data_IF_002763683740
#
_entry.id   IF_002763683740
#
_cell.length_a   1.000
_cell.length_b   1.000
_cell.length_c   1.000
_cell.angle_alpha   90.00
_cell.angle_beta   90.00
_cell.angle_gamma   90.00
#
_symmetry.space_group_name_H-M   'P 1'
#
loop_
_entity.id
_entity.type
_entity.pdbx_description
1 polymer ?
#
# COMPACT_ATOMS: atom_id res chain seq x y z
N UNK A 1 -38.29 -0.53 22.58
CA UNK A 1 -38.42 0.57 21.38
C UNK A 1 -36.85 0.31 20.66
N UNK A 2 -37.55 -0.78 19.36
CA UNK A 2 -36.11 -1.29 18.71
C UNK A 2 -35.15 -0.11 18.35
N UNK A 3 -33.98 -0.23 18.75
CA UNK A 3 -32.75 1.12 17.83
C UNK A 3 -32.59 0.49 17.06
N UNK A 4 -32.74 0.90 16.13
CA UNK A 4 -31.94 1.28 14.64
C UNK A 4 -31.00 1.22 14.45
N UNK A 5 -30.23 -0.06 14.06
CA UNK A 5 -29.07 0.12 14.05
C UNK A 5 -28.26 1.17 12.90
N UNK A 6 -27.61 2.56 13.99
CA UNK A 6 -27.14 3.36 13.20
C UNK A 6 -26.27 3.15 11.37
N UNK A 7 -27.48 3.62 10.93
CA UNK A 7 -26.41 3.66 9.10
C UNK A 7 -25.18 4.24 9.21
N UNK A 8 -24.11 4.37 10.28
CA UNK A 8 -22.85 4.48 10.06
C UNK A 8 -21.63 3.59 10.81
N UNK A 9 -22.31 2.36 11.07
CA UNK A 9 -21.51 1.86 11.99
C UNK A 9 -20.55 0.87 11.04
N UNK A 10 -19.55 1.67 10.57
CA UNK A 10 -18.35 0.90 9.82
C UNK A 10 -17.83 -0.52 10.37
N UNK A 11 -17.91 -1.56 9.50
CA UNK A 11 -16.92 -2.60 10.33
C UNK A 11 -15.46 -2.24 10.44
N UNK A 12 -15.33 -3.00 11.00
CA UNK A 12 -13.17 -2.87 11.63
C UNK A 12 -12.84 -3.09 10.75
N UNK A 13 -13.13 -4.16 9.22
CA UNK A 13 -11.99 -4.41 8.32
C UNK A 13 -12.20 -2.94 7.35
N UNK A 14 -13.37 -2.28 7.48
CA UNK A 14 -13.55 -1.24 6.50
C UNK A 14 -12.57 -0.33 6.94
N UNK A 15 -12.80 0.11 8.43
CA UNK A 15 -12.07 1.11 9.12
C UNK A 15 -11.22 1.12 8.85
N UNK A 16 -10.14 -0.28 8.92
CA UNK A 16 -8.58 -0.43 8.76
C UNK A 16 -8.63 -0.27 7.27
N UNK A 17 -9.63 -0.78 6.38
CA UNK A 17 -9.00 -0.50 4.82
C UNK A 17 -9.30 1.04 4.58
N UNK A 18 -9.89 2.03 4.75
CA UNK A 18 -9.87 3.40 4.86
C UNK A 18 -8.48 3.86 5.80
N UNK A 19 -8.14 3.62 6.58
CA UNK A 19 -7.29 4.15 7.48
C UNK A 19 -5.97 3.54 6.81
N UNK A 20 -6.02 2.65 6.10
CA UNK A 20 -4.22 1.92 5.32
C UNK A 20 -4.36 2.49 3.88
N UNK A 21 -5.80 2.98 3.52
CA UNK A 21 -5.83 3.79 2.43
C UNK A 21 -5.38 5.17 2.46
N UNK A 22 -5.96 5.93 3.58
CA UNK A 22 -5.44 7.05 3.77
C UNK A 22 -3.88 7.04 4.21
N UNK A 23 -3.48 6.68 4.70
CA UNK A 23 -1.68 6.65 5.17
C UNK A 23 -0.82 6.12 3.76
N UNK A 24 -1.36 5.00 3.49
CA UNK A 24 -0.43 4.95 2.24
C UNK A 24 -0.66 5.53 1.26
N UNK A 25 -1.66 6.39 1.10
CA UNK A 25 -2.04 6.66 0.04
C UNK A 25 -1.25 8.28 -0.05
N UNK A 26 -1.32 9.05 1.02
CA UNK A 26 -0.51 9.97 1.19
C UNK A 26 1.06 9.84 1.74
N UNK A 27 1.30 8.76 1.76
CA UNK A 27 2.76 8.58 2.20
C UNK A 27 3.24 7.93 0.79
N UNK A 28 2.80 7.24 -0.40
CA UNK A 28 2.87 7.38 -1.66
C UNK A 28 3.56 8.58 -2.58
N UNK A 29 2.27 9.56 -1.79
CA UNK A 29 2.38 11.04 -2.77
C UNK A 29 3.74 11.57 -2.27
N UNK A 30 3.79 11.29 -0.82
CA UNK A 30 4.88 12.38 -0.40
C UNK A 30 6.16 11.79 -1.12
N UNK A 31 6.67 10.45 -1.20
CA UNK A 31 7.61 10.00 -1.61
C UNK A 31 7.96 9.95 -3.26
N UNK A 32 6.51 10.18 -3.77
CA UNK A 32 6.59 10.81 -5.10
C UNK A 32 6.89 11.95 -5.48
N UNK A 33 6.52 13.18 -4.52
CA UNK A 33 6.42 14.22 -4.63
C UNK A 33 8.59 14.49 -4.09
N UNK A 34 8.71 13.81 -3.29
CA UNK A 34 10.45 13.95 -2.82
C UNK A 34 11.03 13.43 -3.91
N UNK A 35 10.70 12.27 -4.90
CA UNK A 35 11.45 11.49 -5.71
C UNK A 35 11.70 11.94 -7.30
N UNK A 36 10.37 12.76 -7.26
CA UNK A 36 10.37 13.61 -8.90
C UNK A 36 9.93 15.00 -8.89
N UNK A 37 10.03 15.86 -7.80
CA UNK A 37 9.56 17.24 -8.16
C UNK A 37 11.36 18.00 -7.04
N UNK A 38 11.87 17.25 -5.77
CA UNK A 38 12.92 17.58 -5.46
C UNK A 38 14.31 17.28 -5.90
N UNK A 39 15.51 17.66 -5.74
CA UNK A 39 16.47 17.34 -6.09
C UNK A 39 16.95 16.07 -7.10
N UNK A 40 16.11 14.94 -6.78
CA UNK A 40 16.31 13.81 -7.16
C UNK A 40 16.30 12.77 -6.50
N UNK A 41 16.82 13.17 -5.14
CA UNK A 41 17.77 12.22 -4.57
C UNK A 41 16.93 11.92 -3.45
N UNK A 42 15.42 11.61 -3.55
CA UNK A 42 14.48 10.96 -2.84
C UNK A 42 14.61 10.91 -0.94
N UNK A 43 14.50 10.56 -0.15
CA UNK A 43 14.41 10.82 1.01
C UNK A 43 15.72 10.55 1.72
N UNK A 44 16.18 12.02 2.67
CA UNK A 44 17.39 11.47 3.06
C UNK A 44 17.98 10.25 3.51
N UNK A 45 19.50 9.19 3.20
CA UNK A 45 19.48 7.98 3.52
C UNK A 45 19.30 7.72 5.02
N UNK A 46 19.68 8.56 6.32
CA UNK A 46 19.44 7.94 7.68
C UNK A 46 17.90 8.18 7.90
N UNK A 47 17.44 9.24 6.90
CA UNK A 47 15.46 9.16 6.89
C UNK A 47 14.83 7.78 6.13
N UNK A 48 15.34 7.37 5.35
CA UNK A 48 14.69 6.68 4.37
C UNK A 48 14.97 5.32 4.75
N UNK A 49 15.97 5.16 5.87
CA UNK A 49 16.50 3.89 6.67
C UNK A 49 15.56 3.68 7.63
N UNK A 50 15.40 5.00 8.39
CA UNK A 50 13.62 5.19 9.93
C UNK A 50 12.88 4.89 8.99
N UNK A 51 12.11 5.48 7.73
CA UNK A 51 11.16 5.25 7.47
C UNK A 51 10.91 4.05 6.80
N UNK A 52 11.84 3.31 5.97
CA UNK A 52 11.76 1.65 6.01
C UNK A 52 12.18 0.93 6.65
N UNK A 53 12.55 0.58 7.92
CA UNK A 53 12.19 0.38 9.21
C UNK A 53 10.53 0.63 9.67
N UNK A 54 10.63 2.01 9.83
CA UNK A 54 8.94 2.28 10.21
C UNK A 54 8.39 1.27 9.63
N UNK A 55 8.18 0.97 7.94
CA UNK A 55 7.45 0.64 7.27
C UNK A 55 7.56 -0.50 6.94
N UNK A 56 8.71 -1.22 7.40
CA UNK A 56 8.56 -2.87 7.95
C UNK A 56 7.95 -3.14 9.27
N UNK A 57 8.06 -2.59 10.05
CA UNK A 57 7.48 -2.72 11.57
C UNK A 57 6.06 -2.51 11.27
N UNK A 58 5.29 -1.93 10.72
CA UNK A 58 4.26 -1.02 10.14
C UNK A 58 3.79 -2.92 9.65
N UNK A 59 3.78 -2.99 7.97
CA UNK A 59 3.83 -4.14 7.63
C UNK A 59 3.77 -5.47 8.46
N UNK A 60 4.35 -5.30 9.48
CA UNK A 60 4.46 -6.52 10.58
C UNK A 60 3.63 -6.73 11.05
N UNK A 61 3.55 -5.42 12.12
CA UNK A 61 2.36 -5.19 13.34
C UNK A 61 0.82 -5.60 12.34
N UNK A 62 0.69 -4.87 11.05
CA UNK A 62 -0.90 -4.83 10.41
C UNK A 62 -0.50 -6.25 10.19
N UNK A 63 0.35 -7.45 9.71
CA UNK A 63 0.30 -8.76 9.47
C UNK A 63 -0.44 -9.54 10.79
N UNK A 64 0.50 -9.04 11.98
CA UNK A 64 -0.15 -9.69 13.17
C UNK A 64 -1.44 -9.29 13.46
N UNK A 65 -1.67 -7.94 13.54
CA UNK A 65 -3.15 -7.87 13.99
C UNK A 65 -3.94 -8.21 13.09
N UNK A 66 -3.71 -8.82 11.60
CA UNK A 66 -4.70 -9.70 10.98
C UNK A 66 -4.49 -10.87 10.84
N UNK A 67 -3.58 -11.71 11.41
CA UNK A 67 -3.31 -13.18 11.97
C UNK A 67 -4.07 -12.90 13.55
N UNK A 68 -4.36 -12.24 14.16
CA UNK A 68 -5.32 -12.28 15.64
C UNK A 68 -6.70 -11.76 15.26
N UNK A 69 -7.28 -11.44 14.55
CA UNK A 69 -8.47 -11.82 13.89
C UNK A 69 -8.92 -13.35 13.58
N UNK A 70 -8.52 -14.10 14.42
CA UNK A 70 -9.31 -15.41 14.00
C UNK A 70 -10.86 -15.72 14.69
N UNK A 71 -11.70 -14.79 14.46
CA UNK A 71 -12.83 -14.91 14.28
C UNK A 71 -13.30 -16.17 12.95
N UNK A 72 -13.76 -17.44 13.70
CA UNK A 72 -13.95 -18.50 12.77
C UNK A 72 -15.72 -17.85 12.09
N UNK A 73 -15.78 -17.92 10.15
CA UNK A 73 -16.62 -17.37 9.84
C UNK A 73 -16.89 -16.07 9.90
N UNK A 74 -16.92 -14.87 10.22
CA UNK A 74 -16.62 -13.69 9.58
C UNK A 74 -17.09 -13.56 7.61
N UNK A 75 -17.83 -14.07 7.11
CA UNK A 75 -17.96 -13.99 5.79
C UNK A 75 -17.27 -14.29 4.72
N UNK A 76 -17.87 -15.66 4.29
CA UNK A 76 -17.32 -15.55 2.98
C UNK A 76 -16.90 -14.32 1.71
N UNK A 77 -18.03 -13.35 2.24
CA UNK A 77 -17.36 -12.29 1.32
C UNK A 77 -16.17 -11.71 1.53
N UNK A 78 -16.03 -11.58 3.17
CA UNK A 78 -14.86 -10.67 3.48
C UNK A 78 -13.50 -11.60 2.87
N UNK A 79 -13.41 -12.67 3.00
CA UNK A 79 -12.41 -13.42 2.23
C UNK A 79 -12.15 -13.46 0.81
N UNK A 80 -13.54 -13.14 -0.11
CA UNK A 80 -13.37 -12.90 -1.39
C UNK A 80 -12.94 -11.68 -1.34
N UNK A 81 -13.22 -10.87 -0.67
CA UNK A 81 -13.01 -9.26 -0.81
C UNK A 81 -11.47 -8.94 -0.38
N UNK A 82 -10.70 -10.14 0.60
CA UNK A 82 -9.59 -10.04 0.53
C UNK A 82 -8.99 -10.46 -0.60
N UNK A 83 -9.05 -11.83 -1.09
CA UNK A 83 -8.49 -12.37 -2.25
C UNK A 83 -8.30 -11.34 -3.32
N UNK A 84 -9.16 -10.46 -3.36
CA UNK A 84 -9.24 -9.34 -4.84
C UNK A 84 -8.45 -8.25 -4.15
N UNK A 85 -8.44 -7.76 -3.27
CA UNK A 85 -7.39 -6.69 -2.73
C UNK A 85 -5.98 -7.40 -3.00
N UNK A 86 -5.35 -8.30 -2.62
CA UNK A 86 -4.57 -9.05 -2.91
C UNK A 86 -4.11 -9.12 -4.08
N UNK A 87 -4.65 -9.76 -4.49
CA UNK A 87 -4.85 -9.35 -6.13
C UNK A 87 -4.37 -8.62 -6.67
N UNK A 88 -5.63 -7.63 -6.62
CA UNK A 88 -5.32 -5.81 -6.91
C UNK A 88 -3.67 -5.46 -6.47
N UNK A 89 -3.43 -5.25 -5.55
CA UNK A 89 -2.08 -4.54 -4.71
C UNK A 89 -0.48 -5.65 -5.75
N UNK A 90 -0.87 -6.87 -5.47
CA UNK A 90 -0.02 -7.60 -6.31
C UNK A 90 0.08 -6.95 -8.20
N UNK A 91 -1.19 -7.50 -8.83
CA UNK A 91 -0.82 -6.68 -9.36
C UNK A 91 -0.76 -5.75 -10.47
N UNK A 92 -1.08 -4.26 -8.88
CA UNK A 92 -0.63 -3.11 -9.29
C UNK A 92 1.45 -3.11 -9.19
N UNK A 93 1.50 -3.99 -8.00
CA UNK A 93 3.25 -4.07 -8.14
C UNK A 93 3.77 -4.18 -9.48
N UNK A 94 3.33 -5.35 -10.26
CA UNK A 94 4.25 -6.29 -11.01
C UNK A 94 3.84 -5.12 -12.04
N UNK A 95 2.33 -4.08 -12.28
CA UNK A 95 2.55 -2.93 -13.37
C UNK A 95 3.63 -2.36 -13.35
N UNK A 96 3.64 -1.78 -11.91
CA UNK A 96 4.83 -0.90 -11.32
C UNK A 96 6.11 -0.72 -11.72
N UNK A 97 6.80 -2.39 -11.81
CA UNK A 97 7.75 -3.17 -11.92
C UNK A 97 8.13 -3.28 -13.44
N UNK A 98 7.14 -3.48 -13.93
CA UNK A 98 7.29 -3.88 -15.53
C UNK A 98 7.56 -2.62 -16.38
N UNK A 99 6.47 -1.36 -15.90
CA UNK A 99 6.82 0.07 -16.27
C UNK A 99 8.19 0.70 -16.26
N UNK A 100 8.54 0.48 -14.79
CA UNK A 100 9.63 0.55 -14.32
C UNK A 100 10.83 0.19 -15.41
N UNK A 101 10.69 -1.12 -15.42
CA UNK A 101 11.47 -2.04 -16.60
C UNK A 101 11.50 -1.62 -17.93
N UNK A 102 10.40 -1.41 -18.20
CA UNK A 102 10.61 -0.98 -19.61
C UNK A 102 10.97 0.74 -20.05
N UNK A 103 10.64 1.26 -18.86
CA UNK A 103 11.11 2.94 -19.32
C UNK A 103 12.29 3.08 -18.59
N UNK A 104 13.41 1.98 -18.19
CA UNK A 104 14.81 1.88 -18.03
C UNK A 104 15.35 1.29 -18.98
N UNK A 105 14.89 0.46 -19.74
CA UNK A 105 14.88 -0.35 -20.58
C UNK A 105 15.31 -2.08 -20.41
N UNK A 106 14.67 -2.70 -20.69
CA UNK A 106 15.83 -4.12 -20.51
C UNK A 106 17.25 -4.70 -20.15
N UNK A 107 18.02 -3.68 -21.65
CA UNK A 107 19.35 -4.13 -21.09
C UNK A 107 20.26 -2.64 -20.23
N UNK A 108 19.48 -1.73 -19.97
CA UNK A 108 20.52 -0.62 -18.89
C UNK A 108 19.90 0.01 -18.09
N UNK A 109 18.76 -1.19 -17.23
CA UNK A 109 18.41 -1.34 -15.89
C UNK A 109 19.58 -1.46 -14.97
N UNK A 110 20.75 -1.93 -15.32
CA UNK A 110 21.87 -2.03 -14.27
C UNK A 110 22.82 -0.82 -14.25
N UNK A 111 22.87 -0.20 -15.08
CA UNK A 111 23.30 1.06 -15.31
C UNK A 111 22.93 2.34 -14.73
N UNK A 112 21.53 2.35 -14.88
CA UNK A 112 20.26 3.44 -14.78
C UNK A 112 20.35 2.67 -12.80
N UNK A 113 20.18 1.77 -12.23
CA UNK A 113 20.36 1.54 -10.39
C UNK A 113 21.78 2.07 -10.25
N UNK A 114 22.71 1.70 -10.73
CA UNK A 114 23.94 1.94 -10.30
C UNK A 114 24.26 2.84 -10.30
N UNK A 115 23.75 3.66 -11.29
CA UNK A 115 23.96 5.74 -11.35
C UNK A 115 23.64 6.43 -10.14
N UNK A 116 22.54 5.78 -9.10
CA UNK A 116 21.48 6.14 -8.28
C UNK A 116 22.34 6.06 -6.90
N UNK A 117 21.66 6.99 -6.14
CA UNK A 117 22.17 6.81 -4.81
C UNK A 117 21.11 6.06 -3.74
N UNK A 118 21.65 5.18 -3.14
CA UNK A 118 21.20 3.95 -2.50
C UNK A 118 19.77 4.44 -2.24
N UNK A 119 19.77 5.78 -1.15
CA UNK A 119 18.51 6.15 -0.58
C UNK A 119 17.61 6.63 -1.71
N UNK A 120 17.86 7.27 -2.54
CA UNK A 120 16.95 6.51 -3.93
C UNK A 120 16.13 5.73 -4.22
N UNK A 121 16.99 4.51 -4.42
CA UNK A 121 16.66 2.83 -4.67
C UNK A 121 15.16 2.46 -3.53
N UNK A 122 15.85 2.82 -2.14
CA UNK A 122 14.94 2.60 -1.17
C UNK A 122 13.54 3.71 -1.00
N UNK A 123 13.78 4.55 -1.37
CA UNK A 123 12.79 5.51 -1.37
C UNK A 123 11.75 4.98 -2.45
N UNK A 124 12.50 4.79 -3.55
CA UNK A 124 11.44 4.24 -5.15
C UNK A 124 10.89 2.71 -4.42
N UNK A 125 11.86 1.99 -3.95
CA UNK A 125 11.07 0.46 -3.69
C UNK A 125 10.12 0.53 -2.74
N UNK A 126 10.10 1.87 -1.42
CA UNK A 126 9.00 2.14 -0.49
C UNK A 126 8.13 2.97 -1.42
N UNK A 127 8.05 3.87 -2.01
CA UNK A 127 6.83 4.30 -3.21
C UNK A 127 6.23 3.46 -3.91
N UNK A 128 6.75 2.16 -4.43
CA UNK A 128 6.00 1.25 -5.29
C UNK A 128 5.31 -0.04 -4.46
N UNK A 129 5.73 0.06 -3.10
CA UNK A 129 5.01 -1.12 -2.06
C UNK A 129 3.95 -0.27 -1.47
N UNK A 130 4.42 1.21 -1.19
CA UNK A 130 2.91 2.26 -0.50
C UNK A 130 1.95 2.09 -1.83
N UNK A 131 2.24 2.47 -2.60
CA UNK A 131 1.48 2.84 -3.99
C UNK A 131 0.76 1.04 -4.12
N UNK A 132 1.18 0.08 -4.08
CA UNK A 132 0.51 -1.15 -3.77
C UNK A 132 -0.41 -1.10 -2.52
N UNK A 133 0.11 -0.89 -1.70
CA UNK A 133 -0.25 -0.87 -0.51
C UNK A 133 -1.65 -0.07 -0.62
N UNK A 134 -1.87 0.87 -0.76
CA UNK A 134 -2.80 2.36 -1.81
C UNK A 134 -4.24 1.45 -2.62
N UNK A 135 -3.21 0.48 -3.90
CA UNK A 135 -4.13 -0.05 -4.45
C UNK A 135 -5.20 -1.16 -3.57
N UNK A 136 -4.63 -1.89 -2.81
CA UNK A 136 -5.18 -2.82 -2.01
C UNK A 136 -6.08 -2.30 -1.19
N UNK A 137 -5.81 -1.32 -0.52
CA UNK A 137 -6.45 -0.65 0.53
C UNK A 137 -7.65 -0.44 -0.43
N UNK A 138 -7.39 0.37 -1.65
CA UNK A 138 -8.56 1.51 -2.18
C UNK A 138 -9.78 0.38 -2.99
N UNK A 139 -9.39 -1.30 -3.34
CA UNK A 139 -10.01 -2.06 -3.79
C UNK A 139 -11.06 -2.42 -3.02
N UNK A 140 -10.52 -2.10 -1.24
CA UNK A 140 -10.84 -2.96 -0.45
C UNK A 140 -12.21 -1.82 0.28
N UNK A 141 -11.90 -0.61 -0.01
CA UNK A 141 -12.93 0.42 0.61
C UNK A 141 -13.91 0.04 -0.50
N UNK A 142 -13.87 0.18 -1.91
CA UNK A 142 -14.28 0.17 -2.83
C UNK A 142 -15.89 -1.27 -2.79
N UNK A 143 -15.25 -2.26 -2.38
CA UNK A 143 -16.29 -3.11 -2.44
C UNK A 143 -16.80 -3.08 -1.26
N UNK A 144 -16.67 -2.51 0.14
CA UNK A 144 -17.13 -2.18 1.04
C UNK A 144 -18.46 -1.15 0.83
N UNK A 145 -18.13 -0.08 0.16
CA UNK A 145 -18.91 0.95 0.34
C UNK A 145 -19.73 1.18 -1.02
N UNK A 146 -19.44 0.01 -2.15
CA UNK A 146 -20.63 -0.76 -3.14
C UNK A 146 -21.77 -1.46 -2.82
N UNK A 147 -21.53 -2.22 -1.66
CA UNK A 147 -22.47 -2.85 -1.20
C UNK A 147 -23.16 -2.45 0.04
N UNK A 148 -23.33 -1.24 0.71
CA UNK A 148 -24.04 -0.26 1.05
C UNK A 148 -24.96 0.79 0.53
N UNK A 149 -24.79 0.83 -1.06
CA UNK A 149 -25.49 1.36 -1.89
C UNK A 149 -26.09 0.18 -2.78
#
# INVERSE_FOLDING_TARGET
MNARPLPFAMSKQEALSWLALALCGIGSVYLALRLFTGDGAGVDGDTARHASRGLIVFVVAWLLLRRRDTTPLADERDRAIAARRMQAGYMALLLMLLVGATLLGLDGWRDAIASRPAAWLESMVMLMLLASLTVHSAVGVWHYVRDRV
#
